data_IF_808644250373
#
_entry.id   IF_808644250373
#
_cell.length_a   1.000
_cell.length_b   1.000
_cell.length_c   1.000
_cell.angle_alpha   90.00
_cell.angle_beta   90.00
_cell.angle_gamma   90.00
#
_symmetry.space_group_name_H-M   'P 1'
#
loop_
_entity.id
_entity.type
_entity.pdbx_description
1 polymer ?
#
# COMPACT_ATOMS: atom_id res chain seq x y z
N UNK A 1 30.96 -67.08 30.59
CA UNK A 1 29.81 -66.87 30.75
C UNK A 1 29.28 -65.50 30.08
N UNK A 2 28.86 -65.80 28.76
CA UNK A 2 28.81 -65.03 27.62
C UNK A 2 27.76 -64.41 27.58
N UNK A 3 27.29 -62.69 27.65
CA UNK A 3 25.74 -62.05 27.66
C UNK A 3 26.06 -62.00 26.00
N UNK A 4 24.78 -61.92 25.16
CA UNK A 4 24.51 -61.52 24.01
C UNK A 4 24.10 -60.26 23.94
N UNK A 5 24.54 -59.90 22.86
CA UNK A 5 24.20 -58.01 22.76
C UNK A 5 22.93 -57.77 21.96
N UNK A 6 21.94 -57.39 22.85
CA UNK A 6 20.61 -57.09 22.09
C UNK A 6 21.20 -55.74 21.25
N UNK A 7 21.00 -56.03 19.75
CA UNK A 7 20.96 -54.96 18.76
C UNK A 7 19.06 -54.39 18.86
N UNK A 8 19.50 -53.12 19.42
CA UNK A 8 17.83 -52.78 19.32
C UNK A 8 17.74 -51.57 17.86
N UNK A 9 17.00 -52.26 16.88
CA UNK A 9 16.69 -51.56 15.72
C UNK A 9 15.86 -50.65 15.96
N UNK A 10 16.54 -49.17 15.77
CA UNK A 10 15.46 -47.87 16.10
C UNK A 10 14.82 -47.85 14.57
N UNK A 11 13.51 -48.40 14.44
CA UNK A 11 12.56 -47.68 13.48
C UNK A 11 12.59 -46.23 13.34
N UNK A 12 13.26 -45.86 11.82
CA UNK A 12 12.75 -44.63 11.46
C UNK A 12 11.33 -43.64 11.30
N UNK A 13 11.35 -42.46 11.76
CA UNK A 13 10.08 -42.27 11.94
C UNK A 13 9.31 -42.22 10.65
N UNK A 14 8.16 -42.44 10.15
CA UNK A 14 7.34 -42.73 9.20
C UNK A 14 7.08 -41.02 8.64
N UNK A 15 7.47 -40.72 8.33
CA UNK A 15 7.28 -39.08 7.75
C UNK A 15 5.55 -38.81 6.99
N UNK A 16 4.98 -37.94 7.69
CA UNK A 16 3.95 -37.88 7.22
C UNK A 16 3.46 -37.92 5.79
N UNK A 17 3.01 -38.79 5.18
CA UNK A 17 2.43 -38.80 3.94
C UNK A 17 1.90 -37.21 3.22
N UNK A 18 2.83 -36.28 2.62
CA UNK A 18 2.06 -35.30 2.08
C UNK A 18 1.35 -35.28 1.53
N UNK A 19 -0.14 -35.44 1.51
CA UNK A 19 -1.36 -34.86 0.67
C UNK A 19 -1.29 -34.11 0.06
N UNK A 20 -0.71 -34.23 -1.09
CA UNK A 20 -0.79 -33.23 -2.34
C UNK A 20 -2.37 -33.23 -2.74
N UNK A 21 -2.83 -32.28 -2.02
CA UNK A 21 -4.01 -31.59 -2.69
C UNK A 21 -4.05 -31.30 -3.86
N UNK A 22 -5.32 -31.78 -5.05
CA UNK A 22 -4.80 -31.45 -6.06
C UNK A 22 -5.13 -30.26 -6.78
N UNK A 23 -4.04 -29.80 -7.73
CA UNK A 23 -3.73 -28.51 -8.34
C UNK A 23 -5.11 -27.79 -8.59
N UNK A 24 -5.96 -26.78 -7.75
CA UNK A 24 -7.22 -26.24 -7.86
C UNK A 24 -6.92 -26.09 -9.68
N UNK A 25 -8.01 -26.05 -10.63
CA UNK A 25 -8.31 -25.70 -11.76
C UNK A 25 -7.86 -24.43 -11.58
N UNK A 26 -7.30 -23.41 -13.14
CA UNK A 26 -6.61 -22.65 -12.88
C UNK A 26 -6.97 -22.19 -14.74
N UNK A 27 -6.87 -20.79 -14.64
CA UNK A 27 -7.08 -20.23 -16.12
C UNK A 27 -6.08 -19.14 -16.27
N UNK A 28 -5.82 -18.47 -17.46
CA UNK A 28 -4.81 -17.48 -17.77
C UNK A 28 -5.70 -16.34 -17.88
N UNK A 29 -5.67 -15.41 -17.71
CA UNK A 29 -6.14 -13.96 -18.20
C UNK A 29 -5.22 -13.05 -18.78
N UNK A 30 -4.21 -13.17 -19.72
CA UNK A 30 -3.61 -12.17 -20.76
C UNK A 30 -3.96 -10.97 -21.00
N UNK A 31 -3.56 -9.85 -20.22
CA UNK A 31 -4.30 -8.48 -20.59
C UNK A 31 -3.27 -7.37 -21.10
N UNK A 32 -3.46 -6.35 -21.57
CA UNK A 32 -3.26 -5.26 -21.97
C UNK A 32 -3.81 -3.83 -22.18
N UNK A 33 -3.53 -2.95 -21.37
CA UNK A 33 -4.63 -1.97 -20.26
C UNK A 33 -3.29 -0.69 -20.93
N UNK A 34 -3.87 -0.13 -21.61
CA UNK A 34 -2.88 1.16 -22.64
C UNK A 34 -4.04 2.84 -22.28
N UNK A 35 -3.27 3.52 -22.25
CA UNK A 35 -3.21 4.98 -22.36
C UNK A 35 -4.29 5.35 -23.71
N UNK A 36 -5.19 6.07 -24.13
CA UNK A 36 -5.63 6.64 -25.75
C UNK A 36 -4.88 6.85 -26.41
N UNK A 37 -3.33 6.86 -26.12
CA UNK A 37 -1.72 7.20 -26.94
C UNK A 37 -1.33 5.55 -27.16
N UNK A 38 -2.04 4.59 -26.97
CA UNK A 38 -1.41 3.05 -26.53
C UNK A 38 -0.11 3.19 -25.81
N UNK A 39 0.23 4.11 -25.03
CA UNK A 39 1.11 4.21 -23.83
C UNK A 39 0.93 3.16 -22.79
N UNK A 40 2.01 2.17 -22.40
CA UNK A 40 1.51 1.48 -21.07
C UNK A 40 1.32 2.68 -20.18
N UNK A 41 0.31 1.90 -18.97
CA UNK A 41 -0.21 2.73 -17.85
C UNK A 41 -0.37 1.98 -16.32
N UNK A 42 0.13 2.30 -15.58
CA UNK A 42 -0.01 1.78 -14.19
C UNK A 42 -1.66 1.26 -14.29
N UNK A 43 -2.12 0.38 -13.62
CA UNK A 43 -3.62 -0.44 -13.16
C UNK A 43 -4.18 -0.88 -12.13
N UNK A 44 -5.32 -0.84 -11.52
CA UNK A 44 -5.64 -1.22 -10.86
C UNK A 44 -6.75 -2.36 -11.51
N UNK A 45 -6.61 -4.19 -11.71
CA UNK A 45 -7.72 -4.69 -12.01
C UNK A 45 -8.97 -5.06 -11.16
N UNK A 46 -10.16 -5.14 -10.77
CA UNK A 46 -10.90 -5.63 -9.50
C UNK A 46 -11.58 -6.58 -10.20
N UNK A 47 -11.60 -7.72 -9.64
CA UNK A 47 -12.39 -9.28 -10.39
C UNK A 47 -13.85 -9.14 -9.34
N UNK A 48 -14.85 -9.01 -9.76
CA UNK A 48 -16.32 -9.86 -9.30
C UNK A 48 -16.42 -11.15 -9.92
N UNK A 49 -17.70 -11.30 -9.33
CA UNK A 49 -18.18 -12.42 -9.85
C UNK A 49 -19.04 -12.19 -10.75
N UNK A 50 -19.52 -13.20 -12.12
CA UNK A 50 -20.54 -12.80 -13.76
C UNK A 50 -21.57 -11.91 -13.12
N UNK A 51 -22.02 -11.93 -11.66
CA UNK A 51 -23.32 -10.82 -11.15
C UNK A 51 -22.74 -9.63 -10.34
N UNK A 52 -21.70 -9.52 -10.57
CA UNK A 52 -20.93 -8.49 -10.05
C UNK A 52 -21.00 -8.67 -8.40
N UNK A 53 -21.35 -9.76 -7.65
CA UNK A 53 -20.88 -10.05 -6.19
C UNK A 53 -19.27 -9.97 -6.15
N UNK A 54 -19.43 -9.66 -4.40
CA UNK A 54 -17.73 -9.60 -4.05
C UNK A 54 -17.47 -11.30 -4.33
N UNK A 55 -16.27 -11.80 -4.84
CA UNK A 55 -15.75 -12.93 -4.95
C UNK A 55 -15.24 -13.27 -3.28
N UNK A 56 -15.27 -12.46 -2.51
CA UNK A 56 -14.17 -12.63 -1.73
C UNK A 56 -12.78 -12.97 -1.72
N UNK A 57 -11.82 -13.30 -1.30
CA UNK A 57 -10.54 -13.91 -1.99
C UNK A 57 -9.95 -14.74 -2.80
N UNK A 58 -10.00 -14.53 -3.33
CA UNK A 58 -9.18 -14.99 -5.03
C UNK A 58 -8.19 -15.13 -4.97
N UNK A 59 -6.74 -14.22 -4.52
CA UNK A 59 -5.27 -13.55 -4.58
C UNK A 59 -5.03 -13.86 -3.13
N UNK A 60 -4.56 -14.81 -2.68
CA UNK A 60 -3.30 -15.02 -1.76
C UNK A 60 -2.59 -14.79 -1.45
N UNK A 61 -1.48 -14.67 -2.65
CA UNK A 61 0.10 -13.88 -1.99
C UNK A 61 0.09 -12.23 -2.15
N UNK A 62 0.43 -11.59 -1.04
CA UNK A 62 0.71 -10.58 -1.34
C UNK A 62 1.80 -10.00 -1.61
N UNK A 63 2.68 -11.40 -2.48
CA UNK A 63 4.30 -10.81 -2.77
C UNK A 63 3.53 -10.04 -4.14
N UNK A 64 4.88 -8.84 -4.12
CA UNK A 64 5.32 -8.32 -5.82
C UNK A 64 5.63 -9.22 -6.40
N UNK A 65 5.19 -9.70 -7.76
CA UNK A 65 5.49 -10.52 -9.11
C UNK A 65 6.85 -9.73 -9.45
N UNK A 66 7.95 -10.16 -10.13
CA UNK A 66 9.07 -10.11 -10.29
C UNK A 66 8.52 -9.32 -12.17
N UNK A 67 7.62 -9.42 -12.24
CA UNK A 67 6.50 -8.59 -13.64
C UNK A 67 6.02 -7.53 -13.23
N UNK A 68 6.18 -7.13 -11.90
CA UNK A 68 5.81 -5.88 -11.43
C UNK A 68 3.90 -5.42 -11.16
N UNK A 69 3.57 -7.09 -10.64
CA UNK A 69 2.19 -6.93 -9.97
C UNK A 69 2.37 -7.14 -8.67
N UNK A 70 1.27 -6.54 -8.22
CA UNK A 70 0.55 -6.51 -6.45
C UNK A 70 -0.37 -7.09 -6.88
N UNK A 71 -0.48 -8.85 -5.73
CA UNK A 71 -2.05 -8.90 -6.17
C UNK A 71 -2.46 -9.12 -4.55
N UNK A 72 -3.76 -8.96 -4.22
CA UNK A 72 -4.44 -8.54 -2.88
C UNK A 72 -5.79 -9.17 -3.02
N UNK A 73 -6.63 -10.55 -2.40
CA UNK A 73 -7.77 -10.43 -2.33
C UNK A 73 -8.55 -10.64 -4.03
N UNK A 74 -9.26 -9.82 -4.32
CA UNK A 74 -9.97 -9.58 -5.82
C UNK A 74 -9.12 -8.32 -7.29
N UNK A 75 -7.89 -7.92 -5.93
CA UNK A 75 -7.82 -6.82 -6.79
C UNK A 75 -6.28 -7.13 -7.21
N UNK A 76 -5.64 -6.83 -8.19
CA UNK A 76 -4.18 -6.93 -9.19
C UNK A 76 -4.07 -5.27 -9.11
N UNK A 77 -2.70 -5.03 -8.75
CA UNK A 77 -2.17 -3.73 -9.40
C UNK A 77 -0.80 -4.48 -10.36
N UNK A 78 -0.85 -3.67 -11.58
CA UNK A 78 0.42 -3.65 -12.37
C UNK A 78 1.00 -2.34 -12.73
N UNK A 79 2.00 -2.39 -13.09
CA UNK A 79 3.13 -0.61 -13.04
C UNK A 79 3.08 -0.40 -14.66
N UNK A 80 3.02 -1.38 -15.43
CA UNK A 80 2.68 -1.43 -17.27
C UNK A 80 1.36 -1.73 -17.53
N UNK A 81 0.49 -2.10 -16.88
CA UNK A 81 -0.50 -2.51 -17.63
C UNK A 81 -0.76 -3.75 -18.49
N UNK A 82 0.51 -4.26 -18.60
CA UNK A 82 0.45 -5.30 -19.14
C UNK A 82 0.92 -6.64 -18.53
N UNK A 83 0.50 -7.79 -18.71
CA UNK A 83 0.65 -8.78 -18.17
C UNK A 83 -0.22 -9.95 -18.40
N UNK A 84 0.19 -11.15 -16.94
CA UNK A 84 -1.02 -12.25 -17.50
C UNK A 84 -1.16 -12.86 -15.52
N UNK A 85 -2.27 -13.11 -15.40
CA UNK A 85 -2.58 -13.55 -14.34
C UNK A 85 -3.69 -14.91 -14.05
N UNK A 86 -3.18 -15.48 -12.98
CA UNK A 86 -3.80 -17.00 -13.03
C UNK A 86 -5.06 -16.39 -12.18
N UNK A 87 -6.34 -16.98 -12.65
CA UNK A 87 -7.53 -16.87 -11.98
C UNK A 87 -8.28 -18.39 -12.10
N UNK A 88 -8.74 -18.50 -11.00
CA UNK A 88 -9.77 -19.64 -11.35
C UNK A 88 -10.99 -19.78 -12.05
N UNK A 89 -11.29 -20.95 -12.66
CA UNK A 89 -12.56 -21.08 -13.69
C UNK A 89 -13.98 -20.16 -13.26
N UNK A 90 -14.82 -19.62 -14.14
CA UNK A 90 -15.83 -19.26 -13.66
C UNK A 90 -16.08 -17.86 -14.21
N UNK A 91 -17.46 -17.50 -14.25
CA UNK A 91 -17.89 -16.02 -14.94
C UNK A 91 -17.32 -14.68 -13.59
N UNK A 92 -16.78 -14.16 -14.58
CA UNK A 92 -15.78 -13.30 -13.94
C UNK A 92 -16.57 -11.37 -14.45
N UNK A 93 -16.79 -10.74 -13.80
CA UNK A 93 -16.75 -9.36 -14.50
C UNK A 93 -15.81 -8.40 -13.93
N UNK A 94 -14.79 -8.18 -14.68
CA UNK A 94 -12.95 -7.55 -14.66
C UNK A 94 -13.69 -5.94 -14.81
N UNK A 95 -12.93 -5.28 -14.01
CA UNK A 95 -12.69 -3.81 -14.29
C UNK A 95 -11.44 -3.23 -14.08
N UNK A 96 -10.72 -2.43 -15.17
CA UNK A 96 -9.77 -1.95 -15.27
C UNK A 96 -9.58 -0.26 -14.71
N UNK A 97 -9.18 0.15 -13.93
CA UNK A 97 -8.97 1.54 -13.39
C UNK A 97 -8.05 2.12 -13.30
N UNK A 98 -7.54 3.22 -13.40
CA UNK A 98 -6.47 4.31 -12.71
C UNK A 98 -6.76 5.50 -12.25
N UNK A 99 -7.22 5.40 -10.87
CA UNK A 99 -7.79 6.04 -9.94
C UNK A 99 -9.00 7.11 -10.69
N UNK A 100 -9.11 7.89 -9.98
CA UNK A 100 -10.27 9.20 -9.89
C UNK A 100 -10.67 9.99 -11.45
N UNK A 101 -9.30 9.93 -12.14
CA UNK A 101 -8.98 10.99 -13.52
C UNK A 101 -9.30 10.34 -15.17
N UNK A 102 -9.26 9.10 -14.62
CA UNK A 102 -9.70 8.16 -15.75
C UNK A 102 -10.72 7.74 -15.97
N UNK A 103 -11.26 7.22 -17.29
CA UNK A 103 -12.31 6.35 -17.25
C UNK A 103 -12.21 4.41 -17.04
N UNK A 104 -13.28 3.73 -17.13
CA UNK A 104 -12.78 2.47 -16.28
C UNK A 104 -12.82 2.15 -17.54
N UNK A 105 -12.32 0.80 -17.86
CA UNK A 105 -12.97 -0.39 -18.85
C UNK A 105 -13.22 -1.78 -18.20
N UNK A 106 -14.56 -1.74 -18.54
CA UNK A 106 -15.16 -3.72 -18.43
C UNK A 106 -14.77 -4.60 -19.10
N UNK A 107 -14.77 -5.90 -18.77
CA UNK A 107 -15.22 -6.73 -19.66
C UNK A 107 -16.03 -7.85 -18.96
N UNK A 108 -16.91 -8.85 -19.38
CA UNK A 108 -16.96 -10.09 -18.62
C UNK A 108 -16.51 -11.58 -19.77
N UNK A 109 -15.96 -12.29 -18.69
CA UNK A 109 -15.02 -13.34 -19.01
C UNK A 109 -15.72 -14.68 -18.28
N UNK A 110 -15.26 -15.28 -19.12
CA UNK A 110 -15.85 -16.97 -18.39
C UNK A 110 -15.07 -18.31 -18.97
N UNK A 111 -13.44 -17.83 -18.16
CA UNK A 111 -12.45 -18.79 -18.64
C UNK A 111 -13.30 -20.38 -17.85
N UNK A 112 -12.92 -21.56 -18.73
CA UNK A 112 -13.12 -22.60 -18.63
C UNK A 112 -11.35 -23.03 -17.88
N UNK A 113 -11.34 -24.39 -17.23
CA UNK A 113 -10.28 -24.57 -17.13
C UNK A 113 -9.08 -25.25 -17.46
N UNK A 114 -7.75 -24.29 -17.48
CA UNK A 114 -6.86 -24.56 -18.72
C UNK A 114 -6.81 -23.72 -19.19
N UNK A 115 -8.19 -23.06 -19.52
CA UNK A 115 -7.82 -21.76 -20.84
C UNK A 115 -7.26 -20.37 -20.61
N UNK A 116 -6.75 -19.93 -21.93
CA UNK A 116 -6.29 -18.37 -22.12
C UNK A 116 -7.35 -17.74 -22.11
N UNK A 117 -7.55 -16.74 -21.77
CA UNK A 117 -8.58 -15.47 -22.33
C UNK A 117 -7.82 -14.16 -22.48
N UNK A 118 -7.87 -13.31 -23.65
CA UNK A 118 -7.07 -12.26 -23.82
C UNK A 118 -8.53 -11.16 -23.50
N UNK A 119 -7.88 -9.70 -22.95
CA UNK A 119 -8.67 -9.08 -22.88
C UNK A 119 -7.59 -7.53 -23.00
N UNK A 120 -7.89 -6.56 -24.46
CA UNK A 120 -6.76 -5.50 -24.41
C UNK A 120 -8.31 -4.30 -23.97
N UNK A 121 -7.74 -3.33 -23.32
CA UNK A 121 -8.27 -2.24 -23.19
C UNK A 121 -7.94 -1.14 -23.13
N UNK A 122 -8.33 0.38 -23.45
CA UNK A 122 -7.72 1.14 -23.19
C UNK A 122 -8.53 2.47 -21.95
N UNK A 123 -7.41 3.07 -21.07
CA UNK A 123 -8.34 3.78 -20.27
C UNK A 123 -8.20 5.55 -20.65
N UNK A 124 -8.76 6.62 -20.70
CA UNK A 124 -8.98 7.89 -20.99
C UNK A 124 -9.04 8.43 -19.82
N UNK A 125 -8.36 9.52 -20.01
CA UNK A 125 -8.39 10.73 -18.87
C UNK A 125 -9.32 11.17 -19.15
N UNK A 126 -10.67 10.95 -18.06
CA UNK A 126 -11.62 11.71 -18.50
C UNK A 126 -12.03 13.06 -17.67
N UNK A 127 -11.32 13.10 -16.75
CA UNK A 127 -11.15 14.54 -16.13
C UNK A 127 -10.05 15.28 -16.11
N UNK A 128 -10.33 16.86 -16.98
CA UNK A 128 -8.71 18.26 -17.21
C UNK A 128 -8.72 17.85 -14.96
N UNK A 129 -7.16 17.89 -15.10
CA UNK A 129 -6.91 18.48 -13.86
C UNK A 129 -5.54 19.42 -14.01
N UNK A 130 -5.50 19.92 -15.02
CA UNK A 130 -3.96 20.63 -15.45
C UNK A 130 -3.96 21.78 -14.53
N UNK A 131 -2.77 21.54 -14.04
CA UNK A 131 -2.18 22.59 -12.32
C UNK A 131 -2.70 22.32 -11.23
N UNK A 132 -3.45 20.68 -11.23
CA UNK A 132 -3.36 20.26 -9.76
C UNK A 132 -2.82 18.96 -9.94
N UNK A 133 -2.75 18.54 -8.77
CA UNK A 133 -2.13 16.89 -8.48
C UNK A 133 -2.85 16.45 -7.14
N UNK A 134 -3.38 15.11 -8.24
CA UNK A 134 -3.97 14.41 -6.87
C UNK A 134 -3.07 14.04 -5.43
N UNK A 135 -2.59 13.89 -4.51
CA UNK A 135 -2.00 13.49 -3.42
C UNK A 135 -2.56 12.75 -2.40
N UNK A 136 -1.44 11.60 -1.70
CA UNK A 136 -1.78 11.23 -0.15
C UNK A 136 -0.84 11.74 0.58
N UNK A 137 -1.30 12.06 1.88
CA UNK A 137 -0.97 12.69 2.82
C UNK A 137 -0.75 11.47 4.51
N UNK A 138 -1.33 10.88 4.08
CA UNK A 138 -0.94 9.55 5.21
C UNK A 138 -1.39 8.38 4.75
N UNK A 139 0.03 7.53 4.43
CA UNK A 139 0.87 6.34 3.65
C UNK A 139 0.77 5.19 4.34
N UNK A 140 0.75 4.21 4.86
CA UNK A 140 1.58 3.29 5.76
C UNK A 140 2.17 2.17 4.84
N UNK A 141 2.98 1.66 5.02
CA UNK A 141 3.46 0.24 4.55
C UNK A 141 3.48 -0.78 6.00
N UNK A 142 3.07 -2.02 5.41
CA UNK A 142 3.43 -3.24 6.24
C UNK A 142 4.90 -3.64 6.92
N UNK A 143 5.96 -2.81 5.89
CA UNK A 143 7.44 -2.70 5.93
C UNK A 143 7.63 -2.35 7.72
N UNK A 144 7.80 -1.16 7.89
CA UNK A 144 8.20 -0.32 8.60
C UNK A 144 6.28 0.33 9.72
N UNK A 145 5.50 0.32 9.46
CA UNK A 145 4.41 0.10 10.46
C UNK A 145 3.87 -0.76 11.31
N UNK A 146 4.55 -2.12 10.49
CA UNK A 146 3.67 -3.14 10.64
C UNK A 146 1.82 -3.78 10.99
N UNK A 147 1.64 -2.84 10.40
CA UNK A 147 0.29 -2.76 9.98
C UNK A 147 -0.35 -2.09 8.63
N UNK A 148 -1.62 -2.81 8.39
CA UNK A 148 -1.69 -2.72 7.08
C UNK A 148 -1.79 -3.76 6.03
N UNK A 149 -1.76 -3.12 5.01
CA UNK A 149 -2.44 -4.90 3.48
C UNK A 149 -0.85 -5.23 2.88
N UNK A 150 -0.05 -4.00 2.55
CA UNK A 150 0.70 -4.19 1.64
C UNK A 150 1.75 -3.42 2.34
N UNK A 151 3.03 -3.85 1.86
CA UNK A 151 4.25 -4.02 1.99
C UNK A 151 5.29 -2.93 0.94
N UNK A 152 6.15 -2.54 0.93
CA UNK A 152 6.68 -1.49 0.65
C UNK A 152 6.79 -1.64 -1.06
N UNK A 153 6.84 -2.79 -1.74
CA UNK A 153 7.00 -2.60 -2.96
C UNK A 153 5.28 -2.69 -3.39
N UNK A 154 4.63 -3.11 -2.77
CA UNK A 154 3.34 -3.28 -2.95
C UNK A 154 2.68 -1.97 -2.92
N UNK A 155 2.74 -1.53 -2.19
CA UNK A 155 2.64 -0.04 -1.71
C UNK A 155 2.94 1.09 -3.14
N UNK A 156 4.13 1.23 -3.16
CA UNK A 156 4.83 1.75 -4.91
C UNK A 156 3.95 1.48 -5.94
N UNK A 157 4.02 0.48 -6.31
CA UNK A 157 2.78 -0.11 -7.44
C UNK A 157 1.02 -0.18 -7.58
N UNK A 158 0.74 0.22 -5.97
CA UNK A 158 -0.56 0.66 -5.91
C UNK A 158 -0.54 1.87 -5.89
N UNK A 159 0.15 2.62 -5.59
CA UNK A 159 -0.01 4.30 -5.72
C UNK A 159 0.16 4.89 -6.55
N UNK A 160 0.83 3.96 -7.72
CA UNK A 160 0.93 4.32 -9.06
C UNK A 160 -0.47 3.78 -9.77
N UNK A 161 -0.79 2.30 -9.48
CA UNK A 161 -2.02 1.99 -10.09
C UNK A 161 -4.08 2.66 -9.47
N UNK A 162 -3.77 3.58 -8.53
CA UNK A 162 -4.86 4.44 -7.89
C UNK A 162 -4.84 5.79 -8.50
N UNK A 163 -3.46 5.92 -9.42
CA UNK A 163 -3.69 7.59 -9.82
C UNK A 163 -3.12 8.86 -9.25
N UNK A 164 -2.35 8.20 -7.78
CA UNK A 164 -2.07 9.06 -6.98
C UNK A 164 -0.42 9.93 -7.48
N UNK A 165 -0.29 11.27 -7.66
CA UNK A 165 0.46 11.86 -8.66
C UNK A 165 1.62 12.38 -7.29
N UNK A 166 0.92 12.81 -5.71
CA UNK A 166 1.87 13.37 -4.77
C UNK A 166 1.51 12.21 -3.57
N UNK A 167 2.32 11.62 -3.16
CA UNK A 167 2.69 10.59 -2.21
C UNK A 167 3.38 10.81 -1.06
N UNK A 168 2.90 11.09 0.41
CA UNK A 168 3.90 11.01 1.65
C UNK A 168 3.81 10.03 2.32
N UNK A 169 5.12 9.71 2.44
CA UNK A 169 5.59 8.37 3.32
C UNK A 169 5.47 8.38 4.64
N UNK A 170 4.51 8.43 5.38
CA UNK A 170 4.17 8.38 6.89
C UNK A 170 4.34 7.33 7.37
N UNK A 171 5.12 6.16 7.44
CA UNK A 171 5.36 4.89 8.52
C UNK A 171 5.37 5.50 9.98
N UNK A 172 4.67 4.71 10.98
CA UNK A 172 4.58 5.48 12.47
C UNK A 172 6.45 5.43 12.89
N UNK A 173 6.46 6.56 13.62
CA UNK A 173 7.85 6.63 13.97
C UNK A 173 9.42 6.31 13.39
N UNK A 174 8.88 6.44 11.93
CA UNK A 174 10.06 6.21 10.96
C UNK A 174 9.96 6.93 10.00
N UNK A 175 11.56 7.62 9.32
CA UNK A 175 11.43 8.66 8.24
C UNK A 175 11.64 7.66 7.19
N UNK A 176 10.52 7.57 6.73
CA UNK A 176 10.30 6.45 5.68
C UNK A 176 10.59 7.28 4.15
N UNK A 177 11.53 6.47 3.22
CA UNK A 177 11.72 7.06 2.26
C UNK A 177 11.44 5.65 0.67
N UNK A 178 10.26 6.45 -0.17
CA UNK A 178 10.31 5.47 -1.11
C UNK A 178 10.72 5.62 -2.53
N UNK A 179 11.81 6.54 -2.24
CA UNK A 179 12.61 6.23 -3.95
C UNK A 179 13.33 5.11 -4.47
N UNK A 180 14.07 4.71 -3.12
CA UNK A 180 14.61 2.99 -3.81
C UNK A 180 13.74 2.50 -4.37
N UNK A 181 12.66 1.84 -3.31
CA UNK A 181 11.71 1.06 -4.10
C UNK A 181 11.14 1.09 -5.11
N UNK A 182 10.35 2.26 -5.33
CA UNK A 182 10.09 3.43 -6.54
C UNK A 182 10.99 2.92 -7.82
N UNK A 183 12.08 3.25 -7.51
CA UNK A 183 13.07 2.26 -9.02
C UNK A 183 13.32 1.26 -8.78
N UNK A 184 13.25 0.07 -7.68
CA UNK A 184 13.21 -1.05 -7.93
C UNK A 184 11.96 -1.67 -8.93
N UNK A 185 10.80 -0.95 -8.42
CA UNK A 185 9.22 -1.55 -9.23
C UNK A 185 8.78 -0.81 -10.28
N UNK A 186 9.94 -0.20 -10.89
CA UNK A 186 9.67 1.09 -12.28
C UNK A 186 8.35 1.80 -11.83
N UNK A 187 8.14 2.61 -10.64
CA UNK A 187 7.29 3.18 -10.22
C UNK A 187 7.69 4.72 -10.22
N UNK A 188 9.35 5.12 -10.20
CA UNK A 188 9.16 6.75 -10.21
C UNK A 188 8.85 7.55 -11.49
N UNK A 189 8.26 6.98 -12.48
CA UNK A 189 8.21 7.56 -13.86
C UNK A 189 6.45 8.03 -13.10
N UNK A 190 6.03 7.79 -11.99
CA UNK A 190 4.07 7.51 -12.06
C UNK A 190 3.80 8.93 -10.99
N UNK A 191 4.54 8.60 -9.75
CA UNK A 191 4.53 9.61 -8.56
C UNK A 191 5.41 10.54 -8.61
N UNK A 192 5.58 11.47 -7.51
CA UNK A 192 6.65 12.16 -6.80
C UNK A 192 6.23 11.07 -5.19
N UNK A 193 7.54 11.11 -4.97
CA UNK A 193 7.48 10.62 -3.44
C UNK A 193 7.97 11.72 -2.14
N UNK A 194 7.14 11.49 -1.29
CA UNK A 194 8.18 12.59 0.01
C UNK A 194 8.29 11.95 1.27
N UNK A 195 9.73 11.97 1.64
CA UNK A 195 9.98 11.33 3.31
C UNK A 195 9.23 12.16 3.92
N UNK A 196 8.31 11.53 4.99
CA UNK A 196 7.82 11.97 5.81
C UNK A 196 7.82 11.06 7.27
N UNK A 197 7.00 10.95 8.08
CA UNK A 197 6.41 10.44 9.28
C UNK A 197 5.57 10.28 10.08
N UNK A 198 4.86 9.58 10.79
CA UNK A 198 3.86 9.58 11.67
C UNK A 198 4.28 9.55 12.63
N UNK A 199 4.55 10.85 13.61
CA UNK A 199 4.62 11.01 14.63
C UNK A 199 4.20 10.58 15.95
N UNK A 200 4.08 9.17 16.50
CA UNK A 200 2.93 8.65 17.44
C UNK A 200 3.04 8.73 18.59
N UNK A 201 3.09 9.96 19.00
CA UNK A 201 2.87 10.35 20.56
C UNK A 201 1.51 9.74 20.95
N UNK A 202 1.46 10.03 22.80
CA UNK A 202 0.49 9.20 23.39
C UNK A 202 -0.89 9.93 23.61
N UNK A 203 -0.55 11.27 23.39
CA UNK A 203 -1.25 12.45 22.95
C UNK A 203 -1.72 12.68 21.62
N UNK A 204 -1.29 11.96 20.77
CA UNK A 204 -1.73 12.42 19.13
C UNK A 204 -1.11 11.80 18.40
N UNK A 205 -1.30 11.76 17.14
CA UNK A 205 -0.55 11.36 15.75
C UNK A 205 -0.64 12.89 15.04
N UNK A 206 0.80 12.78 13.94
CA UNK A 206 1.01 13.91 13.93
C UNK A 206 1.90 13.47 12.45
N UNK A 207 1.82 13.75 11.37
CA UNK A 207 1.82 13.43 10.14
C UNK A 207 3.04 14.48 9.90
N UNK A 208 4.02 14.17 9.51
CA UNK A 208 5.84 15.76 9.56
C UNK A 208 5.88 14.93 8.06
N UNK A 209 6.67 16.26 7.22
CA UNK A 209 6.75 16.21 5.97
C UNK A 209 6.81 17.36 5.35
N UNK A 210 8.01 17.83 4.44
CA UNK A 210 9.32 16.72 4.02
C UNK A 210 10.28 17.06 5.29
N UNK A 211 10.74 15.81 5.23
CA UNK A 211 11.97 15.36 6.05
C UNK A 211 13.20 14.63 5.78
N UNK A 212 14.32 14.69 6.23
CA UNK A 212 15.31 14.01 5.64
C UNK A 212 15.32 12.67 6.05
N UNK A 213 15.58 11.82 5.25
CA UNK A 213 15.31 9.82 5.69
C UNK A 213 16.82 9.45 6.64
N UNK A 214 17.82 10.09 6.46
CA UNK A 214 18.90 10.19 6.79
C UNK A 214 19.34 11.12 8.40
N UNK A 215 18.09 11.78 8.94
CA UNK A 215 18.24 12.21 10.41
C UNK A 215 17.61 11.23 11.48
N UNK A 216 17.88 12.08 12.56
CA UNK A 216 17.43 11.41 13.90
C UNK A 216 15.98 11.20 13.71
N UNK A 217 15.37 9.62 13.87
CA UNK A 217 13.90 10.32 14.20
C UNK A 217 13.53 11.13 14.81
N UNK A 218 12.24 11.50 14.92
CA UNK A 218 12.03 12.75 15.66
C UNK A 218 11.35 11.86 17.07
N UNK A 219 11.62 12.90 18.22
CA UNK A 219 11.35 12.46 19.61
C UNK A 219 9.67 12.02 19.68
N UNK A 220 9.09 11.19 19.65
CA UNK A 220 7.61 10.87 20.00
C UNK A 220 7.82 11.28 21.36
N UNK A 221 8.41 10.90 22.13
CA UNK A 221 8.28 10.52 23.23
C UNK A 221 7.73 11.87 24.51
N UNK A 222 8.60 13.11 23.15
CA UNK A 222 9.02 14.40 23.94
C UNK A 222 7.26 15.10 23.93
N UNK A 223 7.13 16.27 24.22
CA UNK A 223 5.76 17.13 25.08
C UNK A 223 5.51 17.82 23.99
N UNK A 224 4.78 18.02 23.03
CA UNK A 224 3.76 18.64 21.66
C UNK A 224 4.92 20.22 21.75
N UNK A 225 5.05 21.08 22.28
CA UNK A 225 6.38 22.09 21.63
C UNK A 225 6.93 21.62 21.64
N UNK A 226 8.17 20.97 22.39
CA UNK A 226 9.17 20.31 21.95
C UNK A 226 9.64 19.45 20.40
N UNK A 227 8.63 18.47 20.70
CA UNK A 227 8.62 17.63 19.27
C UNK A 227 8.14 18.42 18.12
N UNK A 228 6.83 19.45 17.95
CA UNK A 228 7.16 20.14 16.70
C UNK A 228 8.14 21.27 16.44
N UNK A 229 9.13 21.45 17.53
CA UNK A 229 10.29 22.60 17.38
C UNK A 229 10.98 21.63 16.82
N UNK A 230 11.47 20.47 17.03
CA UNK A 230 12.26 19.42 16.68
C UNK A 230 12.19 19.22 15.18
N UNK A 231 10.83 19.06 14.61
CA UNK A 231 10.24 18.77 13.58
C UNK A 231 10.55 20.03 12.79
N UNK A 232 10.19 20.97 13.36
CA UNK A 232 10.64 22.24 12.47
C UNK A 232 11.92 22.58 12.14
N UNK A 233 12.80 22.27 12.90
CA UNK A 233 14.14 21.97 12.64
C UNK A 233 14.72 21.19 11.64
N UNK A 234 14.29 19.97 11.20
CA UNK A 234 14.60 19.08 10.71
C UNK A 234 15.26 19.88 8.90
N UNK A 235 16.19 19.48 8.99
CA UNK A 235 16.66 19.65 7.54
C UNK A 235 15.85 18.43 6.34
N UNK A 236 15.44 18.80 4.94
CA UNK A 236 15.01 18.03 3.98
C UNK A 236 15.63 18.70 2.72
N UNK A 237 15.53 17.48 1.73
CA UNK A 237 16.48 17.70 0.19
C UNK A 237 15.21 18.92 -0.13
N UNK A 238 14.30 19.47 0.33
CA UNK A 238 13.26 20.31 -0.06
C UNK A 238 13.45 21.98 -0.55
N UNK A 239 14.17 22.27 1.03
CA UNK A 239 14.78 23.22 1.80
C UNK A 239 13.76 24.11 2.22
N UNK A 240 12.48 23.22 2.48
CA UNK A 240 11.32 23.99 3.51
C UNK A 240 11.07 23.64 4.54
N UNK A 241 10.32 24.36 5.46
CA UNK A 241 10.54 24.22 6.55
C UNK A 241 9.09 23.16 6.81
N UNK A 242 9.41 22.06 7.40
CA UNK A 242 8.36 21.17 7.71
C UNK A 242 6.75 21.34 7.99
N UNK A 243 5.82 20.79 7.09
CA UNK A 243 4.62 21.00 7.97
C UNK A 243 4.50 19.57 8.55
N UNK A 244 3.78 20.24 9.46
CA UNK A 244 2.91 19.52 10.54
C UNK A 244 1.16 18.85 10.29
N UNK A 245 1.09 18.10 10.26
CA UNK A 245 -0.56 17.50 10.32
C UNK A 245 -0.89 17.33 10.96
N UNK A 246 -2.09 17.44 11.96
CA UNK A 246 -2.80 16.42 12.98
C UNK A 246 -3.37 15.22 12.26
N UNK A 247 -3.37 14.18 12.81
CA UNK A 247 -3.92 13.19 12.24
C UNK A 247 -5.21 12.79 13.11
N UNK A 248 -6.48 12.31 12.46
CA UNK A 248 -7.51 11.72 13.11
C UNK A 248 -7.68 12.35 14.72
N UNK A 249 -7.85 13.96 14.71
CA UNK A 249 -7.52 14.43 15.53
C UNK A 249 -8.90 14.37 16.98
N UNK A 250 -9.40 13.67 16.88
CA UNK A 250 -11.15 13.22 17.69
C UNK A 250 -11.16 12.08 17.83
N UNK A 251 -10.22 11.41 17.30
CA UNK A 251 -10.14 9.59 17.81
C UNK A 251 -9.77 8.96 18.99
N UNK A 252 -10.57 8.73 19.82
CA UNK A 252 -10.12 7.86 20.90
C UNK A 252 -9.13 8.35 21.83
N UNK A 253 -8.08 7.58 21.99
CA UNK A 253 -6.90 8.11 22.93
C UNK A 253 -5.86 8.75 22.65
N UNK A 254 -5.85 8.67 21.31
CA UNK A 254 -4.89 9.37 20.42
C UNK A 254 -5.33 10.59 19.66
N UNK A 255 -6.39 11.40 20.00
CA UNK A 255 -7.20 12.57 20.09
C UNK A 255 -6.48 13.85 20.45
N UNK A 256 -5.54 14.14 19.64
CA UNK A 256 -4.51 15.51 20.39
C UNK A 256 -5.60 16.84 20.77
N UNK A 257 -6.33 17.04 20.23
CA UNK A 257 -7.30 17.80 20.79
C UNK A 257 -8.09 17.54 22.23
N UNK A 258 -8.47 16.49 22.36
CA UNK A 258 -9.32 16.22 23.23
C UNK A 258 -8.21 15.96 24.45
N UNK A 259 -6.98 15.29 24.02
CA UNK A 259 -5.83 14.73 25.17
C UNK A 259 -5.03 16.23 25.82
N UNK A 260 -5.43 17.50 24.81
CA UNK A 260 -4.89 18.54 25.60
C UNK A 260 -6.09 19.08 25.58
N UNK A 261 -6.84 19.13 26.23
CA UNK A 261 -8.38 20.17 26.11
C UNK A 261 -8.78 21.14 25.86
N UNK A 262 -8.43 21.07 24.11
CA UNK A 262 -9.16 22.38 23.43
C UNK A 262 -10.63 22.68 23.54
N UNK A 263 -10.41 23.73 24.09
CA UNK A 263 -12.38 24.19 23.92
C UNK A 263 -12.19 24.71 22.41
N UNK A 264 -13.21 24.04 21.30
CA UNK A 264 -13.10 24.17 20.01
C UNK A 264 -14.05 25.49 19.60
N UNK A 265 -14.96 26.30 20.93
CA UNK A 265 -15.39 27.26 20.42
C UNK A 265 -14.95 28.80 21.10
N UNK A 266 -14.00 28.40 22.04
CA UNK A 266 -12.81 29.61 22.18
C UNK A 266 -11.93 29.39 20.97
N UNK A 267 -11.30 28.00 20.91
CA UNK A 267 -9.99 27.84 19.71
C UNK A 267 -9.07 28.11 20.70
N UNK A 268 -8.98 27.89 22.39
CA UNK A 268 -7.88 27.45 23.37
C UNK A 268 -7.92 26.64 24.10
N UNK A 269 -6.83 26.19 24.59
CA UNK A 269 -6.68 25.25 25.45
C UNK A 269 -5.21 25.76 26.46
N UNK A 270 -5.99 25.49 27.94
CA UNK A 270 -5.39 26.09 29.16
C UNK A 270 -4.33 24.31 29.33
N UNK A 271 -4.06 23.86 28.93
CA UNK A 271 -3.12 22.63 29.06
C UNK A 271 -1.45 22.88 28.63
N UNK A 272 -0.63 22.73 29.87
CA UNK A 272 0.29 23.74 29.17
C UNK A 272 1.44 23.09 28.34
N UNK A 273 1.06 21.81 27.71
CA UNK A 273 2.22 21.20 26.91
C UNK A 273 0.92 20.96 25.26
N UNK A 274 0.55 22.52 25.34
CA UNK A 274 -0.34 22.73 24.07
C UNK A 274 0.27 23.46 23.70
N UNK A 275 0.02 23.05 21.97
CA UNK A 275 0.72 24.09 20.84
C UNK A 275 -0.04 23.76 19.26
N UNK A 276 0.19 25.24 19.12
CA UNK A 276 -0.44 25.64 18.17
C UNK A 276 0.47 25.70 16.66
N UNK A 277 1.88 25.02 16.42
CA UNK A 277 2.93 24.94 15.66
C UNK A 277 3.02 23.50 15.08
N UNK A 278 1.25 23.32 14.89
CA UNK A 278 1.32 21.76 13.34
C UNK A 278 0.27 23.10 12.18
#
# INVERSE_FOLDING_TARGET
>A
MLIPLITIAIAAPLTPAQILLPEQPRSVLDYAITTETGSPTPIRLTFLRGDMSDPGTIFTNPNVDPNQLAVRRNVVYDIDGTGAITIPPGEWFVIASRGMEYDIATTHIGPSQDSHVQWNATLRRAIDTDGWAGGDFHLHTLTYSGHGDSNMPERMISIAGEGVEFAVATDHNHHTDYHPTMQEVGADPHFTAVTGNEISATYGHFNAYPLDPDAKVIDWHAEAPVMFAETRHNANAWGVTPVIQVNHPRWGNIDYFGARDLNAFAAESTHPDWSWDF
#
